data_IF_343624534154
#
_entry.id   IF_343624534154
#
_cell.length_a   1.000
_cell.length_b   1.000
_cell.length_c   1.000
_cell.angle_alpha   90.00
_cell.angle_beta   90.00
_cell.angle_gamma   90.00
#
_symmetry.space_group_name_H-M   'P 1'
#
loop_
_entity.id
_entity.type
_entity.pdbx_description
1 polymer ?
#
# COMPACT_ATOMS: atom_id res chain seq x y z
N UNK A 1 -28.48 10.24 4.61
CA UNK A 1 -27.96 10.17 3.52
C UNK A 1 -28.46 8.90 2.55
N UNK A 2 -29.22 8.89 1.53
CA UNK A 2 -29.09 7.35 1.09
C UNK A 2 -28.12 6.48 0.50
N UNK A 3 -27.81 5.46 1.06
CA UNK A 3 -26.73 4.38 0.63
C UNK A 3 -27.24 4.04 -0.80
N UNK A 4 -26.50 4.68 -1.85
CA UNK A 4 -26.64 4.15 -3.22
C UNK A 4 -26.48 2.79 -3.64
N UNK A 5 -26.61 1.65 -3.86
CA UNK A 5 -26.22 0.28 -3.68
C UNK A 5 -25.38 -0.01 -5.06
N UNK A 6 -25.53 1.28 -6.36
CA UNK A 6 -24.98 1.37 -7.23
C UNK A 6 -23.19 2.00 -7.12
N UNK A 7 -23.19 2.70 -6.28
CA UNK A 7 -21.43 2.88 -5.64
C UNK A 7 -21.14 2.14 -5.04
N UNK A 8 -21.56 1.62 -4.05
CA UNK A 8 -21.57 0.49 -2.76
C UNK A 8 -20.77 -0.46 -4.00
N UNK A 9 -21.55 -1.31 -5.27
CA UNK A 9 -21.08 -1.80 -5.91
C UNK A 9 -19.72 -1.50 -6.83
N UNK A 10 -19.70 -0.33 -7.63
CA UNK A 10 -18.20 0.41 -7.77
C UNK A 10 -17.14 0.56 -6.80
N UNK A 11 -16.97 0.18 -5.43
CA UNK A 11 -16.46 0.48 -4.67
C UNK A 11 -15.97 -0.75 -3.96
N UNK A 12 -16.96 -2.09 -4.65
CA UNK A 12 -16.57 -3.59 -4.23
C UNK A 12 -15.00 -4.16 -4.28
N UNK A 13 -14.55 -3.41 -5.38
CA UNK A 13 -13.40 -4.46 -6.17
C UNK A 13 -12.34 -3.86 -5.04
N UNK A 14 -12.36 -2.53 -4.54
CA UNK A 14 -11.55 -1.70 -3.69
C UNK A 14 -11.59 -2.27 -2.43
N UNK A 15 -12.85 -2.41 -1.83
CA UNK A 15 -13.35 -3.05 -0.39
C UNK A 15 -12.79 -4.52 -0.82
N UNK A 16 -12.53 -5.15 -0.97
CA UNK A 16 -11.86 -6.90 -1.23
C UNK A 16 -10.83 -6.81 -1.31
N UNK A 17 -9.90 -5.57 -2.33
CA UNK A 17 -8.22 -5.63 -1.77
C UNK A 17 -7.91 -4.97 -0.62
N UNK A 18 -9.07 -4.04 0.27
CA UNK A 18 -8.65 -3.31 1.29
C UNK A 18 -8.42 -4.35 2.68
N UNK A 19 -9.93 -5.42 2.23
CA UNK A 19 -9.68 -6.71 3.63
C UNK A 19 -8.76 -7.80 3.34
N UNK A 20 -8.67 -7.89 1.82
CA UNK A 20 -7.50 -8.86 1.66
C UNK A 20 -5.73 -8.27 2.22
N UNK A 21 -5.91 -7.09 2.15
CA UNK A 21 -4.56 -5.77 2.45
C UNK A 21 -4.55 -6.28 4.05
N UNK A 22 -5.91 -6.12 4.91
CA UNK A 22 -5.64 -6.16 6.74
C UNK A 22 -5.51 -7.94 7.01
N UNK A 23 -6.14 -8.76 6.11
CA UNK A 23 -5.96 -9.51 6.78
C UNK A 23 -4.91 -10.28 6.41
N UNK A 24 -4.02 -10.33 5.19
CA UNK A 24 -2.88 -10.49 4.64
C UNK A 24 -1.73 -9.92 5.54
N UNK A 25 -2.44 -8.74 6.28
CA UNK A 25 -0.83 -7.96 6.99
C UNK A 25 -1.03 -8.71 8.35
N UNK A 26 -2.08 -8.96 9.00
CA UNK A 26 -1.83 -9.36 10.46
C UNK A 26 -1.48 -11.09 10.40
N UNK A 27 -1.71 -11.91 8.99
CA UNK A 27 -1.24 -12.93 9.10
C UNK A 27 0.23 -12.79 9.27
N UNK A 28 0.51 -12.19 8.39
CA UNK A 28 1.99 -11.95 8.19
C UNK A 28 2.48 -11.29 9.57
N UNK A 29 2.03 -10.62 10.05
CA UNK A 29 2.48 -10.13 11.46
C UNK A 29 2.39 -11.30 12.52
N UNK A 30 1.51 -12.09 12.49
CA UNK A 30 1.03 -13.54 12.96
C UNK A 30 2.44 -15.05 13.21
N UNK A 31 2.96 -14.40 11.45
CA UNK A 31 4.12 -15.08 12.39
C UNK A 31 5.72 -15.05 11.25
N UNK A 32 5.29 -13.68 11.26
CA UNK A 32 6.81 -12.77 11.39
C UNK A 32 7.23 -11.64 12.22
N UNK A 33 7.96 -11.16 12.49
CA UNK A 33 8.67 -10.01 13.78
C UNK A 33 8.53 -9.10 12.42
N UNK A 34 8.07 -7.82 13.70
CA UNK A 34 7.86 -6.17 12.71
C UNK A 34 9.06 -6.12 11.82
N UNK A 35 10.30 -6.37 12.51
CA UNK A 35 11.38 -5.80 11.64
C UNK A 35 11.75 -6.34 10.17
N UNK A 36 11.03 -7.90 9.98
CA UNK A 36 10.95 -8.48 8.63
C UNK A 36 10.21 -8.14 7.72
N UNK A 37 8.54 -7.69 8.63
CA UNK A 37 7.82 -7.79 7.85
C UNK A 37 7.77 -5.94 6.91
N UNK A 38 8.76 -5.58 7.63
CA UNK A 38 9.41 -4.09 6.76
C UNK A 38 10.21 -4.78 5.29
N UNK A 39 10.41 -5.42 5.62
CA UNK A 39 11.45 -6.26 4.20
C UNK A 39 10.68 -7.04 3.46
N UNK A 40 9.48 -7.17 3.68
CA UNK A 40 7.88 -7.11 2.85
C UNK A 40 7.58 -6.27 2.12
N UNK A 41 7.29 -5.43 3.17
CA UNK A 41 6.87 -4.18 2.45
C UNK A 41 7.67 -3.36 1.82
N UNK A 42 8.75 -3.15 1.50
CA UNK A 42 9.25 -2.63 0.48
C UNK A 42 9.33 -3.02 -0.79
N UNK A 43 8.80 -4.24 -0.93
CA UNK A 43 8.11 -5.08 -2.41
C UNK A 43 6.81 -4.68 -2.71
N UNK A 44 5.97 -3.77 -1.67
CA UNK A 44 5.12 -2.88 -2.33
C UNK A 44 5.29 -1.88 -3.04
N UNK A 45 6.50 -1.29 -3.54
CA UNK A 45 6.84 -0.27 -4.31
C UNK A 45 7.15 -0.90 -5.48
N UNK A 46 7.69 -2.23 -5.91
CA UNK A 46 8.11 -2.81 -6.81
C UNK A 46 6.54 -3.41 -7.71
N UNK A 47 5.62 -4.05 -6.68
CA UNK A 47 3.83 -4.12 -7.13
C UNK A 47 3.34 -2.85 -7.66
N UNK A 48 3.84 -1.70 -6.97
CA UNK A 48 2.96 -0.38 -6.99
C UNK A 48 3.40 -0.07 -8.71
N UNK A 49 4.69 -0.29 -9.10
CA UNK A 49 5.42 -0.11 -10.75
C UNK A 49 4.48 -0.96 -11.92
N UNK A 50 4.46 -2.58 -11.40
CA UNK A 50 3.94 -3.41 -11.94
C UNK A 50 2.29 -3.06 -12.24
N UNK A 51 1.75 -2.88 -11.54
CA UNK A 51 -0.10 -2.74 -11.08
C UNK A 51 0.32 -1.49 -12.08
N UNK A 52 0.89 -0.56 -11.51
CA UNK A 52 0.78 0.97 -12.62
C UNK A 52 0.88 0.67 -14.01
N UNK A 53 1.42 -0.11 -14.20
CA UNK A 53 2.01 -0.48 -15.89
C UNK A 53 0.91 -1.27 -16.33
N UNK A 54 0.63 -1.99 -15.61
CA UNK A 54 -0.99 -3.24 -16.49
C UNK A 54 -2.10 -2.94 -16.10
N UNK A 55 -2.12 -2.03 -14.79
CA UNK A 55 -3.71 -1.07 -14.27
C UNK A 55 -4.23 -0.16 -15.53
N UNK A 56 -3.43 0.70 -15.10
CA UNK A 56 -2.93 2.40 -15.69
C UNK A 56 -2.70 2.59 -16.64
N UNK A 57 -2.09 1.52 -17.64
CA UNK A 57 -1.55 1.23 -19.04
C UNK A 57 -0.33 2.59 -18.81
N UNK A 58 0.39 2.99 -17.97
CA UNK A 58 1.29 3.37 -17.59
C UNK A 58 2.41 3.41 -18.50
N UNK A 59 3.07 3.65 -19.84
CA UNK A 59 4.67 3.10 -19.97
C UNK A 59 5.84 3.74 -18.92
N UNK A 60 6.67 2.35 -18.47
CA UNK A 60 7.52 2.68 -17.60
C UNK A 60 8.67 2.54 -18.21
N UNK A 61 9.83 3.95 -17.93
CA UNK A 61 10.82 3.65 -18.43
C UNK A 61 11.87 2.05 -18.22
N UNK A 62 12.79 2.07 -19.15
CA UNK A 62 13.73 1.00 -18.44
C UNK A 62 14.27 1.42 -17.36
N UNK A 63 14.83 2.32 -16.88
CA UNK A 63 15.41 3.12 -15.69
C UNK A 63 14.74 2.86 -14.88
N UNK A 64 13.51 2.91 -14.30
CA UNK A 64 11.84 2.36 -13.65
C UNK A 64 12.60 0.57 -13.24
N UNK A 65 12.58 0.16 -14.03
CA UNK A 65 12.98 -1.71 -13.81
C UNK A 65 14.49 -1.92 -13.42
N UNK A 66 14.91 -1.17 -13.79
CA UNK A 66 16.45 -1.19 -13.00
C UNK A 66 16.48 -0.98 -11.59
N UNK A 67 15.68 0.27 -11.11
CA UNK A 67 15.32 0.15 -10.04
C UNK A 67 14.55 -0.90 -9.62
N UNK A 68 13.75 -1.42 -9.84
CA UNK A 68 12.92 -3.04 -9.27
C UNK A 68 13.86 -4.11 -9.04
N UNK A 69 14.70 -4.38 -10.03
CA UNK A 69 15.52 -5.32 -9.84
C UNK A 69 16.77 -5.00 -8.68
N UNK A 70 17.34 -3.41 -8.96
CA UNK A 70 17.95 -3.17 -6.99
C UNK A 70 17.07 -3.50 -5.82
N UNK A 71 15.75 -3.12 -6.22
CA UNK A 71 14.70 -3.60 -4.76
C UNK A 71 14.12 -5.19 -4.92
N UNK A 72 14.59 -5.90 -5.72
CA UNK A 72 14.69 -6.92 -5.41
C UNK A 72 15.77 -7.67 -4.96
N UNK A 73 16.70 -7.89 -5.32
CA UNK A 73 18.46 -8.19 -5.22
C UNK A 73 18.23 -7.84 -3.70
N UNK A 74 18.08 -6.53 -3.30
CA UNK A 74 18.19 -6.41 -1.87
C UNK A 74 17.10 -6.97 -0.63
N UNK A 75 15.98 -6.77 -1.45
CA UNK A 75 14.94 -7.84 -0.51
C UNK A 75 15.17 -9.01 -0.33
N UNK A 76 16.20 -10.16 -1.73
CA UNK A 76 16.52 -11.53 -1.75
C UNK A 76 17.95 -11.15 -0.68
N UNK A 77 18.70 -10.64 -0.45
CA UNK A 77 19.66 -10.34 0.52
C UNK A 77 19.07 -10.65 2.09
N UNK A 78 18.25 -8.89 1.94
CA UNK A 78 17.08 -9.45 3.26
C UNK A 78 16.57 -10.84 3.78
N UNK A 79 16.15 -11.20 2.84
CA UNK A 79 15.49 -12.32 3.11
C UNK A 79 16.50 -13.61 3.53
N UNK A 80 17.55 -13.85 2.88
CA UNK A 80 18.79 -14.77 3.09
C UNK A 80 19.66 -14.36 3.68
N UNK A 81 19.46 -13.54 4.55
CA UNK A 81 20.53 -13.06 6.21
C UNK A 81 19.49 -13.19 7.33
N UNK A 82 17.59 -13.42 7.21
CA UNK A 82 16.90 -13.72 8.33
C UNK A 82 16.83 -14.95 8.23
N UNK A 83 17.07 -16.08 7.02
CA UNK A 83 17.15 -17.54 6.89
C UNK A 83 18.55 -17.64 8.20
N UNK A 84 19.17 -17.51 7.33
CA UNK A 84 20.50 -17.47 8.18
C UNK A 84 20.45 -17.05 9.67
N UNK A 85 19.89 -16.58 10.18
CA UNK A 85 19.38 -16.03 11.40
C UNK A 85 18.51 -16.75 12.25
N UNK A 86 18.11 -18.23 11.20
CA UNK A 86 16.99 -18.93 12.09
C UNK A 86 15.48 -18.40 12.21
N UNK A 87 15.71 -17.44 11.86
CA UNK A 87 13.90 -16.57 12.69
C UNK A 87 12.77 -16.31 11.01
N UNK A 88 13.04 -16.64 9.58
CA UNK A 88 12.83 -17.19 8.86
C UNK A 88 11.36 -17.94 9.04
N UNK A 89 9.67 -17.58 8.51
CA UNK A 89 8.68 -18.41 8.56
C UNK A 89 8.46 -18.13 7.06
N UNK A 90 8.46 -19.17 6.26
CA UNK A 90 8.42 -18.91 4.67
C UNK A 90 6.93 -18.57 4.24
N UNK A 91 5.80 -19.14 5.43
CA UNK A 91 4.39 -18.84 4.90
C UNK A 91 3.77 -17.16 5.40
N UNK A 92 5.25 -16.79 6.41
CA UNK A 92 4.82 -15.58 6.28
C UNK A 92 5.59 -14.39 5.62
N UNK A 93 6.59 -15.33 4.64
CA UNK A 93 7.13 -14.65 3.95
C UNK A 93 6.34 -14.38 2.46
N UNK A 94 5.37 -15.60 2.28
CA UNK A 94 4.13 -15.63 1.42
C UNK A 94 2.84 -14.15 1.68
N UNK A 95 2.92 -14.56 3.00
CA UNK A 95 1.92 -13.54 3.19
C UNK A 95 2.37 -11.92 3.33
N UNK A 96 3.62 -12.18 3.84
CA UNK A 96 4.21 -10.57 3.51
C UNK A 96 4.29 -9.54 1.88
N UNK A 97 4.39 -10.80 1.00
CA UNK A 97 4.29 -10.75 -0.45
C UNK A 97 3.11 -10.32 -0.68
N UNK A 98 1.75 -11.30 -0.58
CA UNK A 98 0.47 -10.93 -1.02
C UNK A 98 -0.12 -9.42 -0.35
N UNK A 99 0.59 -9.61 0.91
CA UNK A 99 -0.19 -8.14 1.44
C UNK A 99 0.20 -6.93 1.24
N UNK A 100 1.55 -6.69 0.43
CA UNK A 100 2.56 -5.94 -0.51
C UNK A 100 1.47 -5.82 -1.52
N UNK A 101 1.24 -7.06 -2.37
CA UNK A 101 0.45 -6.18 -3.29
C UNK A 101 -1.06 -6.23 -3.38
N UNK A 102 -1.57 -6.50 -1.96
CA UNK A 102 -3.09 -5.86 -2.00
C UNK A 102 -2.84 -4.21 -1.27
N UNK A 103 -1.67 -3.41 -0.98
CA UNK A 103 -1.31 -2.61 -0.47
C UNK A 103 -1.11 -1.79 -1.63
N UNK A 104 -0.32 -2.28 -2.78
CA UNK A 104 -0.08 -1.49 -4.17
C UNK A 104 -1.61 -1.13 -4.57
N UNK A 105 -2.48 -2.68 -5.00
CA UNK A 105 -3.58 -2.03 -5.15
C UNK A 105 -4.62 -1.74 -4.85
N UNK A 106 -4.64 -1.42 -3.46
CA UNK A 106 -5.72 -0.74 -2.31
C UNK A 106 -5.22 0.81 -2.73
N UNK A 107 -3.84 1.55 -3.12
CA UNK A 107 -4.20 2.56 -3.50
C UNK A 107 -4.35 2.81 -4.99
N UNK A 108 -4.02 1.94 -5.71
CA UNK A 108 -4.49 2.35 -7.31
C UNK A 108 -5.39 2.38 -7.07
N UNK A 109 -6.56 1.75 -6.62
CA UNK A 109 -8.28 1.72 -6.44
C UNK A 109 -8.76 3.13 -5.62
N UNK A 110 -8.31 2.83 -4.87
CA UNK A 110 -8.45 4.10 -4.18
C UNK A 110 -8.27 5.32 -5.11
N UNK A 111 -7.50 5.77 -5.58
CA UNK A 111 -6.94 6.50 -6.38
C UNK A 111 -8.19 6.70 -7.80
N UNK A 112 -8.43 5.41 -8.21
CA UNK A 112 -9.05 5.49 -9.50
C UNK A 112 -11.05 5.69 -9.14
N UNK A 113 -11.36 5.23 -7.81
CA UNK A 113 -12.59 5.12 -7.50
C UNK A 113 -12.84 6.36 -6.76
N UNK A 114 -11.73 7.21 -6.23
CA UNK A 114 -12.84 8.72 -5.74
C UNK A 114 -13.14 9.55 -6.80
N UNK A 115 -13.28 9.39 -8.00
CA UNK A 115 -13.89 10.33 -8.82
C UNK A 115 -15.18 10.50 -8.69
N UNK A 116 -15.65 8.65 -8.60
CA UNK A 116 -16.76 8.10 -8.51
C UNK A 116 -18.03 8.28 -7.40
N UNK A 117 -17.42 8.47 -6.56
CA UNK A 117 -17.81 8.95 -5.13
C UNK A 117 -18.05 10.66 -5.09
N UNK A 118 -17.56 11.33 -6.31
CA UNK A 118 -17.51 12.91 -6.28
C UNK A 118 -16.40 13.38 -5.10
N UNK A 119 -15.04 12.77 -5.31
CA UNK A 119 -14.11 13.64 -4.60
C UNK A 119 -14.14 13.45 -3.09
N UNK A 120 -14.98 12.67 -2.30
CA UNK A 120 -15.42 12.66 -1.00
C UNK A 120 -14.53 11.05 -0.08
N UNK A 121 -13.56 11.57 0.03
CA UNK A 121 -12.76 10.66 1.29
C UNK A 121 -13.94 10.02 2.12
N UNK A 122 -14.50 10.58 3.09
CA UNK A 122 -15.68 10.30 3.74
C UNK A 122 -16.89 9.50 3.44
N UNK A 123 -17.18 9.87 1.86
CA UNK A 123 -18.30 8.72 1.60
C UNK A 123 -17.71 7.61 1.15
N UNK A 124 -16.16 8.01 0.23
CA UNK A 124 -15.42 6.25 0.00
C UNK A 124 -14.92 5.26 0.48
N UNK A 125 -14.55 6.12 2.20
CA UNK A 125 -13.99 5.58 3.33
C UNK A 125 -15.48 4.91 4.07
N UNK A 126 -16.78 5.61 4.14
CA UNK A 126 -17.61 5.20 4.85
C UNK A 126 -18.52 3.55 3.61
N UNK A 127 -18.52 4.02 2.27
CA UNK A 127 -18.77 2.65 1.44
C UNK A 127 -17.73 1.65 1.53
N UNK A 128 -16.78 1.70 1.88
CA UNK A 128 -15.40 1.21 1.61
C UNK A 128 -15.91 0.16 2.97
N UNK A 129 -15.54 0.81 4.58
CA UNK A 129 -15.82 -0.02 5.74
C UNK A 129 -17.02 -0.53 5.56
N UNK A 130 -18.11 -0.34 5.05
CA UNK A 130 -19.23 -1.30 5.59
C UNK A 130 -19.54 -2.51 4.11
N UNK A 131 -19.03 -2.20 3.13
CA UNK A 131 -18.59 -3.45 2.34
C UNK A 131 -17.98 -4.19 3.18
N UNK A 132 -16.98 -3.59 3.64
CA UNK A 132 -15.33 -4.61 4.59
C UNK A 132 -15.73 -5.14 5.63
N UNK A 133 -16.75 -4.38 6.07
CA UNK A 133 -17.56 -5.18 7.14
C UNK A 133 -18.20 -6.66 6.99
N UNK A 134 -18.74 -6.06 5.76
CA UNK A 134 -19.71 -7.95 5.16
C UNK A 134 -18.85 -8.16 4.77
N UNK A 135 -17.82 -8.11 3.74
CA UNK A 135 -16.58 -9.25 3.65
C UNK A 135 -15.81 -9.59 4.52
N UNK A 136 -15.65 -9.33 5.59
CA UNK A 136 -15.19 -9.66 6.69
C UNK A 136 -15.85 -11.28 7.23
N UNK A 137 -17.24 -11.38 7.38
CA UNK A 137 -18.12 -12.19 7.69
C UNK A 137 -17.82 -13.64 7.53
N UNK A 138 -17.75 -14.01 5.73
CA UNK A 138 -17.55 -15.06 4.84
C UNK A 138 -16.02 -15.19 5.23
N UNK A 139 -15.21 -14.33 5.29
CA UNK A 139 -13.48 -14.79 5.76
C UNK A 139 -13.86 -15.11 7.10
N UNK A 140 -14.23 -14.52 7.65
CA UNK A 140 -14.13 -15.25 9.02
C UNK A 140 -14.76 -16.79 9.09
N UNK A 141 -15.63 -16.89 8.21
CA UNK A 141 -16.17 -18.53 8.04
C UNK A 141 -15.29 -19.19 7.60
N UNK A 142 -14.78 -18.84 6.61
CA UNK A 142 -13.70 -19.84 5.79
C UNK A 142 -12.28 -19.93 6.98
N UNK A 143 -12.31 -19.28 7.78
CA UNK A 143 -10.64 -19.44 8.81
C UNK A 143 -10.82 -19.82 9.93
N UNK A 144 -12.26 -20.22 9.97
CA UNK A 144 -12.49 -21.02 11.30
C UNK A 144 -12.58 -20.17 12.50
N UNK A 145 -12.28 -18.64 12.49
CA UNK A 145 -12.19 -17.76 13.82
C UNK A 145 -13.43 -17.97 14.48
N UNK A 146 -14.92 -18.22 14.03
CA UNK A 146 -15.96 -18.47 14.27
C UNK A 146 -16.21 -18.85 15.61
N UNK A 147 -15.38 -20.34 15.32
CA UNK A 147 -15.50 -21.37 16.42
C UNK A 147 -14.42 -20.78 17.53
N UNK A 148 -13.35 -20.21 17.29
CA UNK A 148 -12.06 -19.65 18.41
C UNK A 148 -12.75 -18.18 19.04
N UNK A 149 -13.22 -17.10 18.44
CA UNK A 149 -14.06 -15.95 19.03
C UNK A 149 -15.44 -16.66 20.18
N UNK A 150 -16.11 -17.50 19.97
CA UNK A 150 -16.90 -18.12 20.87
C UNK A 150 -16.48 -18.54 21.64
N UNK A 151 -15.24 -19.30 22.05
CA UNK A 151 -14.63 -19.60 23.10
C UNK A 151 -13.42 -18.64 23.82
N UNK A 152 -13.15 -17.63 23.18
CA UNK A 152 -12.13 -16.63 23.39
C UNK A 152 -12.48 -16.28 25.14
N UNK A 153 -11.55 -16.65 26.52
CA UNK A 153 -11.69 -16.41 27.29
C UNK A 153 -11.98 -14.62 27.86
N UNK A 154 -11.51 -14.00 26.81
CA UNK A 154 -11.23 -12.16 27.29
C UNK A 154 -12.43 -11.69 26.39
N UNK A 155 -13.48 -12.24 25.48
CA UNK A 155 -14.47 -11.67 25.07
C UNK A 155 -15.05 -10.79 25.76
N UNK A 156 -15.79 -11.36 27.02
CA UNK A 156 -16.26 -9.98 28.33
C UNK A 156 -15.55 -9.00 29.03
N UNK A 157 -13.94 -9.48 28.72
CA UNK A 157 -13.05 -8.41 29.38
C UNK A 157 -13.21 -6.77 28.89
N UNK A 158 -13.21 -5.72 30.03
CA UNK A 158 -13.50 -4.61 29.48
C UNK A 158 -12.13 -3.91 28.96
N UNK A 159 -10.91 -4.65 29.32
CA UNK A 159 -9.69 -4.16 28.98
C UNK A 159 -9.22 -4.38 27.44
N UNK A 160 -10.17 -5.58 27.43
CA UNK A 160 -10.19 -6.09 25.73
C UNK A 160 -10.68 -5.17 24.78
N UNK A 161 -11.97 -4.88 25.06
CA UNK A 161 -12.80 -3.76 24.40
C UNK A 161 -11.96 -2.52 24.53
N UNK A 162 -11.55 -2.03 25.69
CA UNK A 162 -10.98 -0.74 25.88
C UNK A 162 -9.76 -0.73 24.16
N UNK A 163 -9.07 -2.06 24.44
CA UNK A 163 -8.18 -1.72 23.28
C UNK A 163 -8.10 -1.88 21.81
N UNK A 164 -9.32 -2.72 21.94
CA UNK A 164 -10.06 -3.44 20.83
C UNK A 164 -10.44 -1.97 19.85
N UNK A 165 -11.24 -1.08 20.71
CA UNK A 165 -12.23 -0.16 20.44
C UNK A 165 -10.81 1.25 20.33
N UNK A 166 -10.10 1.13 21.06
CA UNK A 166 -9.27 2.17 20.57
C UNK A 166 -8.34 2.01 19.08
N UNK A 167 -7.97 0.62 19.03
CA UNK A 167 -7.37 0.15 17.75
C UNK A 167 -7.63 0.76 16.44
N UNK A 168 -8.89 0.12 16.70
CA UNK A 168 -9.99 0.36 15.82
C UNK A 168 -10.66 2.34 15.46
N UNK A 169 -10.60 2.96 16.58
CA UNK A 169 -10.36 4.73 16.25
C UNK A 169 -9.51 5.26 15.36
N UNK A 170 -7.90 4.39 15.69
CA UNK A 170 -6.66 4.62 15.07
C UNK A 170 -6.81 3.87 13.23
N UNK A 171 -7.13 3.24 13.27
CA UNK A 171 -7.41 2.21 12.12
C UNK A 171 -8.56 3.20 11.36
N UNK A 172 -9.66 3.68 11.58
CA UNK A 172 -10.57 4.23 11.60
C UNK A 172 -9.26 5.70 10.76
N UNK A 173 -9.19 6.20 11.64
CA UNK A 173 -8.44 7.86 11.24
C UNK A 173 -7.28 7.60 10.71
N UNK A 174 -6.58 6.48 10.91
CA UNK A 174 -5.31 6.28 9.81
C UNK A 174 -5.98 5.74 7.89
N UNK A 175 -7.05 4.95 7.92
CA UNK A 175 -7.97 4.97 6.81
C UNK A 175 -7.97 6.28 6.13
N UNK A 176 -8.81 7.10 7.05
CA UNK A 176 -9.12 8.53 6.64
C UNK A 176 -8.33 9.03 6.24
N UNK A 177 -6.72 9.46 7.11
CA UNK A 177 -5.71 10.10 6.60
C UNK A 177 -4.97 9.45 5.69
N UNK A 178 -4.96 8.39 5.08
CA UNK A 178 -4.49 7.49 4.04
C UNK A 178 -5.38 7.63 2.64
N UNK A 179 -6.28 7.52 2.56
CA UNK A 179 -7.57 8.39 1.64
C UNK A 179 -7.02 10.39 1.09
N UNK A 180 -7.35 10.38 2.17
CA UNK A 180 -6.46 11.92 2.24
C UNK A 180 -5.29 12.17 1.37
N UNK A 181 -4.14 11.55 1.86
CA UNK A 181 -3.10 11.75 1.29
C UNK A 181 -2.93 11.59 0.00
N UNK A 182 -3.50 9.98 -0.38
CA UNK A 182 -4.02 9.44 -2.13
C UNK A 182 -4.44 11.11 -2.69
N UNK A 183 -5.64 11.67 -2.29
CA UNK A 183 -6.24 12.22 -2.79
C UNK A 183 -5.74 13.52 -3.18
N UNK A 184 -4.88 13.97 -2.12
CA UNK A 184 -4.15 15.66 -2.11
C UNK A 184 -2.58 14.77 -2.72
N UNK A 185 -2.50 13.96 -3.78
CA UNK A 185 -1.38 14.02 -3.94
C UNK A 185 -1.33 12.68 -5.07
N UNK A 186 -1.01 11.50 -4.82
CA UNK A 186 -1.28 10.49 -5.98
C UNK A 186 -1.16 9.01 -4.97
N UNK A 187 -1.57 8.22 -5.74
CA UNK A 187 -1.02 6.70 -5.37
C UNK A 187 0.44 6.42 -5.37
N UNK A 188 0.91 6.71 -6.24
CA UNK A 188 2.68 7.04 -6.30
C UNK A 188 3.12 7.67 -4.85
N UNK A 189 3.07 9.36 -4.59
CA UNK A 189 3.30 10.08 -3.84
C UNK A 189 3.08 8.97 -2.42
N UNK A 190 1.64 8.31 -2.27
CA UNK A 190 1.27 7.72 -1.27
C UNK A 190 2.53 6.34 -0.64
N UNK A 191 2.91 5.75 -1.43
CA UNK A 191 3.87 4.79 -1.65
C UNK A 191 5.05 4.70 -1.33
N UNK A 192 5.34 6.24 -2.07
CA UNK A 192 6.83 6.82 -1.53
C UNK A 192 6.77 6.90 -0.18
N UNK A 193 6.01 7.93 0.02
CA UNK A 193 5.73 8.22 1.76
C UNK A 193 5.40 6.97 2.67
N UNK A 194 4.89 5.94 2.24
CA UNK A 194 4.69 4.57 2.70
C UNK A 194 6.29 4.38 3.17
N UNK A 195 6.92 4.13 1.86
CA UNK A 195 8.38 3.27 1.90
C UNK A 195 8.72 4.10 3.32
N UNK A 196 9.08 5.39 3.36
CA UNK A 196 9.71 6.15 4.13
C UNK A 196 9.66 6.06 5.22
N UNK A 197 7.90 6.12 5.80
CA UNK A 197 7.60 5.79 7.05
C UNK A 197 7.73 4.20 7.78
N UNK A 198 7.75 2.83 6.41
CA UNK A 198 8.34 2.08 6.83
C UNK A 198 9.52 1.69 7.22
N UNK A 199 10.70 2.65 6.56
CA UNK A 199 11.62 2.51 7.01
C UNK A 199 11.84 3.43 8.54
N UNK A 200 11.70 5.21 8.63
CA UNK A 200 11.65 4.79 10.11
C UNK A 200 11.24 4.08 10.86
N UNK A 201 9.79 3.61 10.62
CA UNK A 201 9.40 2.57 11.43
C UNK A 201 10.04 1.36 11.71
N UNK A 202 11.18 0.71 10.59
CA UNK A 202 11.98 -0.41 11.13
C UNK A 202 13.16 -0.02 12.04
N UNK A 203 13.84 1.14 11.63
CA UNK A 203 15.07 1.68 12.72
C UNK A 203 14.50 1.66 14.29
N UNK A 204 13.22 2.32 14.34
CA UNK A 204 12.42 2.39 15.47
C UNK A 204 11.93 0.53 16.29
N UNK A 205 11.67 -0.08 15.40
CA UNK A 205 11.39 -1.58 15.72
C UNK A 205 12.79 -2.07 15.96
N UNK A 206 14.18 -2.23 15.79
CA UNK A 206 14.99 -2.72 15.76
C UNK A 206 15.70 -2.18 17.45
N UNK A 207 15.27 -0.24 17.18
CA UNK A 207 15.45 0.03 18.87
C UNK A 207 14.76 -0.51 19.88
N UNK A 208 13.46 -0.32 19.78
CA UNK A 208 12.55 -0.80 20.83
C UNK A 208 12.84 -2.91 21.11
N UNK A 209 12.56 -3.32 20.37
CA UNK A 209 12.50 -4.39 20.34
C UNK A 209 14.01 -5.48 20.40
N UNK A 210 15.08 -4.39 21.12
CA UNK A 210 16.64 -4.60 21.20
C UNK A 210 17.04 -5.60 20.23
N UNK A 211 16.87 -5.59 18.94
CA UNK A 211 17.00 -6.90 17.53
C UNK A 211 18.41 -6.39 17.14
N UNK A 212 19.35 -7.76 17.86
CA UNK A 212 20.90 -7.68 17.46
C UNK A 212 20.54 -8.29 15.67
N UNK A 213 20.74 -7.29 14.98
CA UNK A 213 21.00 -7.42 13.25
C UNK A 213 22.27 -7.29 12.81
N UNK A 214 22.55 -8.45 11.64
CA UNK A 214 23.76 -8.07 11.00
C UNK A 214 24.08 -7.09 9.98
N UNK A 215 25.37 -6.65 10.25
CA UNK A 215 25.45 -5.51 9.35
C UNK A 215 24.90 -5.63 7.35
N UNK A 216 24.90 -6.34 6.93
CA UNK A 216 24.17 -7.37 5.82
C UNK A 216 22.60 -6.70 5.85
N UNK A 217 22.22 -6.80 6.91
CA UNK A 217 20.77 -7.11 6.89
C UNK A 217 20.48 -5.48 6.64
N UNK A 218 21.22 -4.34 7.41
CA UNK A 218 21.06 -3.32 7.35
C UNK A 218 22.15 -2.61 6.14
N UNK A 219 22.60 -3.17 5.04
CA UNK A 219 23.07 -3.14 3.86
C UNK A 219 21.95 -3.50 3.09
N UNK A 220 21.20 -4.58 2.67
CA UNK A 220 19.88 -4.72 2.28
C UNK A 220 18.59 -3.76 2.78
N UNK A 221 18.25 -3.17 3.29
CA UNK A 221 17.64 -2.21 3.95
C UNK A 221 18.17 -0.88 3.47
N UNK A 222 19.46 -0.58 3.31
CA UNK A 222 19.92 0.70 2.59
C UNK A 222 19.58 0.39 1.16
N UNK A 223 19.76 -0.59 0.52
CA UNK A 223 20.09 -1.08 -0.86
C UNK A 223 18.20 -0.62 -1.19
N UNK A 224 17.45 -1.02 -0.61
CA UNK A 224 16.15 -0.96 -0.74
C UNK A 224 15.33 -0.17 -0.85
N UNK A 225 15.69 0.88 -0.20
CA UNK A 225 16.04 1.79 0.34
C UNK A 225 16.06 3.14 -0.45
N UNK A 226 17.34 2.95 -1.01
CA UNK A 226 17.74 3.69 -2.40
C UNK A 226 17.02 3.32 -3.63
N UNK A 227 16.98 2.14 -3.38
CA UNK A 227 16.31 1.73 -4.77
C UNK A 227 15.04 2.20 -4.88
N UNK A 228 14.17 2.82 -4.27
CA UNK A 228 12.98 3.20 -3.84
C UNK A 228 13.15 4.60 -4.02
N UNK A 229 13.97 5.03 -3.37
CA UNK A 229 14.13 6.71 -3.78
C UNK A 229 14.81 6.99 -5.27
N UNK A 230 15.49 6.22 -6.21
CA UNK A 230 15.40 6.41 -6.98
C UNK A 230 15.03 6.04 -7.88
N UNK A 231 14.14 4.99 -7.74
CA UNK A 231 12.66 4.82 -8.87
C UNK A 231 11.70 5.95 -8.50
N UNK A 232 11.17 6.48 -7.32
CA UNK A 232 10.85 7.94 -7.26
C UNK A 232 10.92 8.71 -8.03
N UNK A 233 12.53 9.10 -7.79
CA UNK A 233 13.00 10.50 -8.59
C UNK A 233 12.94 9.97 -10.47
N UNK A 234 13.24 9.32 -10.86
CA UNK A 234 12.74 8.47 -12.27
C UNK A 234 11.49 8.98 -12.56
N UNK A 235 10.27 8.57 -11.84
CA UNK A 235 9.10 8.70 -12.13
C UNK A 235 8.15 10.22 -11.80
N UNK A 236 9.20 10.38 -10.94
CA UNK A 236 8.78 11.77 -10.97
C UNK A 236 9.40 13.34 -12.12
N UNK A 237 10.36 12.25 -12.79
CA UNK A 237 11.18 13.15 -13.99
C UNK A 237 10.49 13.00 -15.53
N UNK A 238 9.59 11.17 -15.18
CA UNK A 238 8.73 11.17 -16.72
C UNK A 238 7.80 11.92 -16.09
N UNK A 239 6.57 11.94 -15.32
CA UNK A 239 5.84 13.00 -14.94
C UNK A 239 5.77 14.17 -15.20
N UNK A 240 6.92 15.05 -14.70
CA UNK A 240 7.54 15.94 -15.09
C UNK A 240 7.57 16.43 -16.59
N UNK A 241 8.11 15.70 -17.14
CA UNK A 241 8.29 15.93 -18.72
C UNK A 241 6.79 15.23 -19.58
N UNK A 242 6.47 15.01 -18.93
CA UNK A 242 4.85 14.26 -19.81
C UNK A 242 3.83 15.60 -19.50
N UNK A 243 4.22 16.40 -18.52
CA UNK A 243 3.55 17.47 -18.19
C UNK A 243 4.30 18.65 -19.18
N UNK A 244 4.98 18.92 -19.08
CA UNK A 244 5.88 19.85 -19.92
C UNK A 244 5.58 19.86 -21.55
N UNK A 245 5.80 18.66 -21.66
CA UNK A 245 5.28 18.03 -23.61
C UNK A 245 3.90 18.37 -23.52
N UNK A 246 2.81 18.18 -22.75
CA UNK A 246 1.95 18.22 -22.81
C UNK A 246 1.08 20.10 -22.80
N UNK A 247 2.50 20.83 -22.07
CA UNK A 247 2.19 22.33 -22.10
C UNK A 247 2.20 22.84 -23.47
N UNK A 248 3.35 22.03 -23.68
CA UNK A 248 3.62 22.79 -25.38
C UNK A 248 2.96 22.53 -26.60
N UNK A 249 2.14 21.15 -26.53
CA UNK A 249 1.43 20.86 -27.70
C UNK A 249 0.34 21.74 -27.38
N UNK A 250 -0.38 21.84 -26.02
CA UNK A 250 -1.04 23.23 -25.82
C UNK A 250 -0.84 24.30 -26.56
N UNK A 251 0.27 24.98 -26.44
CA UNK A 251 0.41 26.33 -27.09
C UNK A 251 0.89 26.29 -28.33
N UNK A 252 1.63 25.11 -29.04
CA UNK A 252 1.80 25.65 -30.65
C UNK A 252 0.21 25.20 -30.99
N UNK A 253 -1.08 24.33 -30.47
CA UNK A 253 -2.22 24.29 -31.22
C UNK A 253 -2.86 25.89 -30.86
N UNK A 254 -2.99 26.17 -29.96
CA UNK A 254 -3.60 27.75 -29.45
C UNK A 254 -2.93 28.69 -30.53
N UNK A 255 -1.78 28.64 -30.75
CA UNK A 255 -0.91 29.60 -31.37
C UNK A 255 -0.77 29.40 -33.28
N UNK A 256 -1.63 28.07 -33.37
CA UNK A 256 -2.27 27.92 -34.96
C UNK A 256 -3.62 27.92 -35.08
N UNK A 257 -3.91 27.88 -33.89
CA UNK A 257 -5.69 28.57 -34.15
C UNK A 257 -5.39 30.05 -34.13
N UNK A 258 -5.07 31.00 -33.30
CA UNK A 258 -5.21 32.05 -33.53
C UNK A 258 -3.93 32.79 -35.07
N UNK A 259 -3.20 31.83 -35.75
CA UNK A 259 -3.40 32.39 -37.10
C UNK A 259 -4.44 32.07 -38.31
N UNK A 260 -4.98 30.48 -37.75
CA UNK A 260 -6.27 30.07 -38.91
C UNK A 260 -7.39 31.36 -38.92
N UNK A 261 -7.74 31.77 -37.83
CA UNK A 261 -9.12 32.88 -37.32
C UNK A 261 -8.63 34.05 -37.99
N UNK A 262 -7.20 35.03 -38.94
CA UNK A 262 -7.18 36.06 -39.05
C UNK A 262 -6.87 36.11 -40.96
N UNK A 263 -7.64 34.89 -41.43
CA UNK A 263 -7.51 34.90 -43.02
C UNK A 263 -8.84 34.87 -43.42
#
# INVERSE_FOLDING_TARGET
>A
MTLDAKISREVLPLSVVFVGMISFNNLCLKYVGVSFYYVGRCLTTVFNVICTYLILGQKTSARAIGCCFVIIAGFLLGVDQEDASGSLSVIGVVFGVLASLCVALNAIYTQSTLPIVGDSIWRLTMYNNLNAMVLFLPLMLFSGELGEVMFFPRLFNVTFWMWMSLSGIFGFMMGYVTGWQIQATSALTHNISGTAKAAAQTVMAVIYFSEIKTFMWWASNVIVLFGSAAYTYVKKQEMDKKANGSHEIIRSSAVNEHKSGRG
#
